data_IF_533809894853
#
_entry.id   IF_533809894853
#
_cell.length_a   1.000
_cell.length_b   1.000
_cell.length_c   1.000
_cell.angle_alpha   90.00
_cell.angle_beta   90.00
_cell.angle_gamma   90.00
#
_symmetry.space_group_name_H-M   'P 1'
#
loop_
_entity.id
_entity.type
_entity.pdbx_description
1 polymer ?
#
# COMPACT_ATOMS: atom_id res chain seq x y z
N UNK A 1 0.70 21.33 -3.27
CA UNK A 1 1.20 20.57 -4.02
C UNK A 1 0.26 20.11 -4.94
N UNK A 2 0.13 20.24 -5.78
CA UNK A 2 -0.73 20.04 -7.07
C UNK A 2 0.47 18.86 -8.33
N UNK A 3 -0.15 17.96 -8.18
CA UNK A 3 0.44 17.00 -9.33
C UNK A 3 -0.08 16.58 -10.34
N UNK A 4 0.63 16.31 -11.26
CA UNK A 4 -0.32 16.20 -13.11
C UNK A 4 -0.84 14.72 -13.06
N UNK A 5 -1.91 15.09 -13.35
CA UNK A 5 -2.58 14.20 -14.03
C UNK A 5 -2.06 12.83 -14.85
N UNK A 6 -1.19 13.60 -15.64
CA UNK A 6 -0.64 12.20 -16.48
C UNK A 6 0.25 11.30 -15.66
N UNK A 7 0.83 11.75 -14.68
CA UNK A 7 1.62 10.94 -13.93
C UNK A 7 1.06 9.81 -13.24
N UNK A 8 2.33 8.60 -13.59
CA UNK A 8 1.68 7.38 -13.10
C UNK A 8 2.61 6.68 -11.75
N UNK A 9 3.83 6.83 -11.88
CA UNK A 9 4.73 6.48 -10.88
C UNK A 9 4.98 7.71 -10.17
N UNK A 10 4.97 7.54 -8.58
CA UNK A 10 5.22 8.71 -7.17
C UNK A 10 6.01 7.92 -6.03
N UNK A 11 6.97 8.27 -5.63
CA UNK A 11 7.85 7.73 -5.02
C UNK A 11 8.04 8.91 -3.90
N UNK A 12 7.61 8.60 -2.89
CA UNK A 12 7.66 9.36 -1.59
C UNK A 12 9.29 9.29 -0.66
N UNK A 13 9.88 10.41 -0.40
CA UNK A 13 11.05 10.15 0.37
C UNK A 13 10.79 9.79 2.13
N UNK A 14 11.58 9.24 2.43
CA UNK A 14 11.61 8.30 3.76
C UNK A 14 10.57 9.83 5.06
N UNK A 15 10.78 10.58 5.07
CA UNK A 15 10.27 11.61 5.92
C UNK A 15 9.22 12.01 5.32
N UNK A 16 8.72 12.12 4.46
CA UNK A 16 7.19 12.37 4.23
C UNK A 16 5.96 11.99 4.91
N UNK A 17 5.20 12.74 5.45
CA UNK A 17 4.26 13.04 6.08
C UNK A 17 3.21 13.79 6.02
N UNK A 18 2.77 14.19 4.71
CA UNK A 18 2.02 15.46 4.72
C UNK A 18 0.29 15.04 4.40
N UNK A 19 -0.57 15.76 3.89
CA UNK A 19 -1.99 15.30 3.70
C UNK A 19 -1.72 15.25 1.98
N UNK A 20 -2.25 14.69 1.07
CA UNK A 20 -1.41 14.56 -0.06
C UNK A 20 -2.81 14.50 -1.04
N UNK A 21 -3.83 14.45 -2.32
CA UNK A 21 -4.22 14.31 -3.21
C UNK A 21 -3.80 13.61 -4.50
N UNK A 22 -4.04 12.35 -4.65
CA UNK A 22 -2.80 11.66 -5.61
C UNK A 22 -4.27 11.30 -7.13
N UNK A 23 -3.27 11.63 -7.83
CA UNK A 23 -4.02 11.68 -9.31
C UNK A 23 -4.23 10.41 -9.79
N UNK A 24 -5.67 10.18 -10.69
CA UNK A 24 -6.37 9.32 -11.05
C UNK A 24 -5.29 8.38 -11.90
N UNK A 25 -4.35 8.56 -12.87
CA UNK A 25 -3.72 7.86 -13.50
C UNK A 25 -2.39 6.76 -13.02
N UNK A 26 -2.43 7.31 -11.76
CA UNK A 26 -1.04 6.86 -10.84
C UNK A 26 -1.54 5.04 -10.57
N UNK A 27 -0.25 4.60 -11.18
CA UNK A 27 -0.18 2.87 -11.38
C UNK A 27 0.81 2.53 -9.92
N UNK A 28 1.77 3.17 -9.62
CA UNK A 28 2.66 2.97 -8.19
C UNK A 28 3.22 3.75 -7.68
N UNK A 29 2.66 3.59 -6.71
CA UNK A 29 2.67 4.34 -5.47
C UNK A 29 3.65 4.30 -4.26
N UNK A 30 4.80 4.78 -3.97
CA UNK A 30 5.40 4.24 -2.74
C UNK A 30 5.30 5.51 -1.95
N UNK A 31 5.27 4.89 -0.52
CA UNK A 31 5.35 5.82 0.63
C UNK A 31 6.84 5.38 1.47
N UNK A 32 7.33 6.58 2.25
CA UNK A 32 8.10 5.55 3.38
C UNK A 32 7.84 5.50 4.50
N UNK A 33 9.25 5.79 5.16
CA UNK A 33 8.50 5.05 6.68
C UNK A 33 7.98 6.06 7.25
N UNK A 34 8.09 7.26 7.51
CA UNK A 34 7.64 8.39 7.82
C UNK A 34 5.64 8.39 8.26
N UNK A 35 4.74 7.93 6.66
CA UNK A 35 4.20 8.50 6.10
C UNK A 35 3.00 7.31 6.91
N UNK A 36 1.82 8.86 7.68
CA UNK A 36 0.87 7.94 8.11
C UNK A 36 -0.33 8.91 8.28
N UNK A 37 -0.74 9.19 7.30
CA UNK A 37 -1.76 9.66 7.01
C UNK A 37 -3.13 9.22 6.31
N UNK A 38 -4.53 9.67 6.44
CA UNK A 38 -5.45 9.37 5.60
C UNK A 38 -5.12 9.71 4.35
N UNK A 39 -5.15 8.37 3.65
CA UNK A 39 -5.30 8.81 2.07
C UNK A 39 -6.38 7.81 1.11
N UNK A 40 -6.83 8.53 0.31
CA UNK A 40 -7.74 8.07 -0.36
C UNK A 40 -6.70 7.66 -2.27
N UNK A 41 -6.91 6.26 -1.93
CA UNK A 41 -6.30 5.32 -3.42
C UNK A 41 -6.94 5.73 -4.61
N UNK A 42 -6.02 5.94 -5.83
CA UNK A 42 -6.62 5.83 -6.90
C UNK A 42 -6.98 4.50 -7.45
N UNK A 43 -8.10 4.46 -7.86
CA UNK A 43 -8.32 2.93 -8.84
C UNK A 43 -7.72 2.63 -9.80
N UNK A 44 -6.65 3.04 -10.31
CA UNK A 44 -5.78 1.98 -11.30
C UNK A 44 -4.49 1.56 -10.75
N UNK A 45 -4.35 1.90 -9.49
CA UNK A 45 -3.29 1.24 -8.79
C UNK A 45 -2.76 0.08 -8.97
N UNK A 46 -2.03 -0.61 -8.80
CA UNK A 46 -1.29 -1.74 -9.32
C UNK A 46 -0.21 -2.07 -8.03
N UNK A 47 0.73 -1.26 -7.85
CA UNK A 47 1.69 -1.86 -7.00
C UNK A 47 1.83 -0.30 -5.62
N UNK A 48 1.39 -0.74 -4.70
CA UNK A 48 1.91 0.14 -3.69
C UNK A 48 2.34 -0.38 -2.39
N UNK A 49 3.32 0.53 -2.15
CA UNK A 49 4.18 0.24 -0.67
C UNK A 49 4.16 1.71 -0.10
N UNK A 50 3.61 0.72 1.62
CA UNK A 50 3.49 1.82 2.68
C UNK A 50 4.38 1.33 3.89
N UNK A 51 5.16 2.37 4.21
CA UNK A 51 6.30 2.01 5.47
C UNK A 51 6.17 1.90 6.87
N UNK A 52 7.05 1.59 6.95
CA UNK A 52 6.58 1.22 8.71
C UNK A 52 5.81 2.17 10.02
N UNK A 53 5.80 3.01 9.62
CA UNK A 53 5.05 3.61 10.59
C UNK A 53 3.59 4.11 10.38
N UNK A 54 3.41 3.68 9.06
CA UNK A 54 1.54 3.58 8.88
C UNK A 54 0.70 2.76 9.79
N UNK A 55 -0.39 3.44 10.00
CA UNK A 55 -1.39 3.00 10.83
C UNK A 55 -2.91 3.75 10.63
N UNK A 56 -2.83 4.07 9.65
CA UNK A 56 -4.23 4.27 8.97
C UNK A 56 -5.24 3.56 8.39
N UNK A 57 -6.48 3.67 8.43
CA UNK A 57 -7.61 3.18 7.49
C UNK A 57 -7.49 2.92 6.35
N UNK A 58 -7.64 1.72 5.78
CA UNK A 58 -7.16 2.14 4.16
C UNK A 58 -7.95 1.12 3.11
N UNK A 59 -8.40 1.68 2.01
CA UNK A 59 -9.46 0.80 0.96
C UNK A 59 -8.57 0.89 0.15
N UNK A 60 -8.33 -0.33 -0.23
CA UNK A 60 -7.31 -1.01 -1.69
C UNK A 60 -8.42 -1.44 -3.15
N UNK A 61 -7.52 -0.67 -3.98
CA UNK A 61 -8.54 -0.86 -5.47
C UNK A 61 -8.34 -2.30 -5.60
N UNK A 62 -9.66 -2.54 -6.58
CA UNK A 62 -9.50 -4.19 -6.96
C UNK A 62 -8.71 -4.11 -8.13
N UNK A 63 -7.60 -3.70 -8.69
CA UNK A 63 -6.79 -3.38 -9.64
C UNK A 63 -5.20 -4.03 -8.86
N UNK A 64 -5.04 -3.86 -7.97
CA UNK A 64 -4.00 -4.01 -6.81
C UNK A 64 -3.60 -5.15 -7.25
N UNK A 65 -2.36 -5.97 -7.54
CA UNK A 65 -1.30 -6.94 -7.45
C UNK A 65 -0.38 -7.26 -6.18
N UNK A 66 0.30 -5.85 -6.36
CA UNK A 66 1.77 -5.92 -5.40
C UNK A 66 1.22 -4.94 -4.03
N UNK A 67 1.31 -5.30 -2.83
CA UNK A 67 0.81 -4.71 -1.77
C UNK A 67 2.06 -5.20 -1.11
N UNK A 68 2.49 -4.10 -0.80
CA UNK A 68 4.30 -4.07 0.56
C UNK A 68 3.15 -2.92 1.99
N UNK A 69 3.23 -3.69 2.94
CA UNK A 69 2.37 -2.87 4.23
C UNK A 69 3.19 -3.23 5.53
N UNK A 70 3.28 -2.77 6.19
CA UNK A 70 3.46 -2.79 7.77
C UNK A 70 2.57 -4.14 8.79
N UNK A 71 3.07 -4.95 9.30
CA UNK A 71 2.06 -5.86 9.89
C UNK A 71 1.39 -5.60 11.00
N UNK A 72 1.09 -4.19 11.00
CA UNK A 72 0.67 -3.84 12.60
C UNK A 72 -0.91 -3.69 12.17
N UNK A 73 -1.20 -3.36 10.71
CA UNK A 73 -2.43 -3.31 9.83
C UNK A 73 -3.16 -4.55 10.06
N UNK A 74 -3.79 -4.73 10.98
CA UNK A 74 -4.72 -5.73 11.51
C UNK A 74 -6.66 -6.22 10.59
N UNK A 75 -6.81 -4.52 10.49
CA UNK A 75 -8.30 -4.47 9.56
C UNK A 75 -8.19 -4.48 8.60
N UNK A 76 -7.87 -5.38 7.40
CA UNK A 76 -7.63 -4.64 5.71
C UNK A 76 -8.27 -6.12 4.83
N UNK A 77 -9.58 -5.43 4.61
CA UNK A 77 -10.19 -6.50 2.62
C UNK A 77 -9.07 -5.92 1.87
N UNK A 78 -8.19 -7.36 1.86
CA UNK A 78 -7.41 -7.61 0.44
C UNK A 78 -8.33 -7.85 -0.56
N UNK A 79 -7.92 -7.16 -1.87
CA UNK A 79 -8.80 -7.16 -3.05
C UNK A 79 -8.54 -8.67 -4.00
N UNK A 80 -8.95 -9.20 -4.36
CA UNK A 80 -9.34 -10.34 -5.15
C UNK A 80 -8.24 -10.33 -6.06
N UNK A 81 -7.43 -9.41 -6.86
CA UNK A 81 -6.24 -9.04 -7.89
C UNK A 81 -5.63 -9.37 -6.79
N UNK A 82 -5.15 -9.11 -5.82
CA UNK A 82 -3.96 -9.04 -5.02
C UNK A 82 -2.90 -10.68 -5.68
N UNK A 83 -1.49 -10.59 -5.69
CA UNK A 83 -0.96 -11.56 -6.01
C UNK A 83 0.13 -11.85 -5.63
N UNK A 84 0.55 -10.81 -4.83
CA UNK A 84 1.84 -10.22 -3.96
C UNK A 84 1.53 -9.87 -3.05
N UNK A 85 2.40 -9.97 -1.52
CA UNK A 85 1.67 -9.36 -0.18
C UNK A 85 2.94 -9.19 0.06
N UNK A 86 3.88 -8.48 0.65
CA UNK A 86 4.87 -8.33 1.30
C UNK A 86 4.48 -7.42 2.98
N UNK A 87 4.62 -8.72 3.57
CA UNK A 87 4.64 -8.12 5.05
C UNK A 87 6.15 -7.25 6.06
N UNK A 88 5.98 -6.34 6.27
CA UNK A 88 7.35 -5.64 6.73
C UNK A 88 6.93 -5.83 8.05
N UNK A 89 7.82 -6.21 9.69
CA UNK A 89 7.26 -6.52 10.70
C UNK A 89 8.30 -5.13 11.35
N UNK A 90 8.24 -4.94 12.73
CA UNK A 90 8.33 -3.98 13.23
C UNK A 90 10.10 -4.17 13.43
N UNK A 91 10.53 -5.01 13.09
CA UNK A 91 11.96 -5.73 13.41
C UNK A 91 12.64 -5.65 11.65
N UNK A 92 12.14 -4.94 10.59
CA UNK A 92 12.27 -5.26 9.43
C UNK A 92 12.46 -6.19 8.92
N UNK A 93 11.97 -7.17 9.34
CA UNK A 93 12.01 -8.22 8.53
C UNK A 93 11.10 -8.56 7.54
N UNK A 94 10.64 -8.89 6.52
CA UNK A 94 9.48 -9.00 5.19
C UNK A 94 9.19 -10.80 5.33
N UNK A 95 8.25 -10.48 5.15
CA UNK A 95 7.26 -12.15 4.80
C UNK A 95 6.80 -12.20 3.33
N UNK A 96 6.79 -12.65 2.23
CA UNK A 96 6.12 -12.50 1.22
C UNK A 96 5.76 -13.97 0.77
N UNK A 97 4.44 -13.16 0.83
CA UNK A 97 2.85 -14.33 0.87
C UNK A 97 2.25 -14.05 -0.66
N UNK A 98 2.34 -15.18 -1.49
CA UNK A 98 2.05 -15.36 -3.24
C UNK A 98 -0.07 -15.26 -2.98
N UNK A 99 -0.27 -15.52 -4.24
CA UNK A 99 -1.83 -15.12 -4.62
C UNK A 99 -2.78 -16.21 -3.57
N UNK A 100 -2.22 -17.49 -2.62
CA UNK A 100 -3.14 -18.34 -2.31
C UNK A 100 -3.06 -18.04 -1.04
N UNK A 101 -2.76 -16.65 -0.51
CA UNK A 101 -2.56 -16.26 0.71
C UNK A 101 -3.96 -16.13 1.83
N UNK A 102 -5.01 -15.94 0.84
CA UNK A 102 -6.29 -15.98 1.44
C UNK A 102 -6.72 -17.00 2.34
N UNK A 103 -7.02 -17.95 1.47
CA UNK A 103 -6.87 -19.43 2.45
C UNK A 103 -5.84 -19.54 3.30
N UNK A 104 -4.50 -18.86 3.46
CA UNK A 104 -3.46 -19.29 4.58
C UNK A 104 -4.50 -18.71 5.69
N UNK A 105 -4.33 -17.68 5.29
CA UNK A 105 -4.27 -15.95 6.45
C UNK A 105 -5.89 -16.59 7.35
N UNK A 106 -7.18 -17.53 6.04
CA UNK A 106 -8.44 -17.67 6.74
C UNK A 106 -8.09 -19.22 7.97
N UNK A 107 -7.12 -19.72 7.45
CA UNK A 107 -6.66 -21.00 8.25
C UNK A 107 -6.12 -20.54 9.78
N UNK A 108 -5.28 -19.75 9.34
CA UNK A 108 -4.48 -19.18 10.65
C UNK A 108 -5.35 -18.57 11.68
#
# INVERSE_FOLDING_TARGET
VILPNSLTHLTFGYKFNQSINLPNNLTHLTFGGAFNQPIILPNNLIHLTIGKHFDQSITLPNTLTHLTLPDSITYLTLPNSLTHLNLIDKFYRSKIILKDFNQYMNTA
#
